data_IF_001042987462
#
_entry.id   IF_001042987462
#
_cell.length_a   1.000
_cell.length_b   1.000
_cell.length_c   1.000
_cell.angle_alpha   90.00
_cell.angle_beta   90.00
_cell.angle_gamma   90.00
#
_symmetry.space_group_name_H-M   'P 1'
#
loop_
_entity.id
_entity.type
_entity.pdbx_description
1 polymer ?
#
# COMPACT_ATOMS: atom_id res chain seq x y z
N UNK A 1 -20.20 10.68 10.66
CA UNK A 1 -20.52 10.39 9.26
C UNK A 1 -19.68 10.64 8.47
N UNK A 2 -18.01 10.10 8.02
CA UNK A 2 -17.61 10.49 6.79
C UNK A 2 -18.29 10.47 5.44
N UNK A 3 -18.13 11.74 4.37
CA UNK A 3 -18.82 11.71 2.92
C UNK A 3 -18.32 10.77 2.17
N UNK A 4 -18.75 9.67 1.34
CA UNK A 4 -18.18 8.90 0.08
C UNK A 4 -16.97 9.76 -0.65
N UNK A 5 -16.60 10.91 -0.54
CA UNK A 5 -15.83 11.53 -1.19
C UNK A 5 -14.62 11.88 -0.46
N UNK A 6 -15.13 12.25 1.33
CA UNK A 6 -14.23 11.77 2.02
C UNK A 6 -13.72 10.43 2.06
N UNK A 7 -13.93 9.27 2.33
CA UNK A 7 -13.90 8.35 2.32
C UNK A 7 -12.69 7.51 0.95
N UNK A 8 -12.94 7.98 -0.38
CA UNK A 8 -12.40 8.18 -1.25
C UNK A 8 -10.99 8.88 -1.35
N UNK A 9 -10.58 10.01 -1.25
CA UNK A 9 -9.97 10.35 -1.10
C UNK A 9 -9.15 10.02 0.20
N UNK A 10 -9.66 9.36 1.16
CA UNK A 10 -8.38 8.87 2.50
C UNK A 10 -8.10 7.59 2.13
N UNK A 11 -9.18 6.82 0.99
CA UNK A 11 -8.39 5.77 0.42
C UNK A 11 -7.43 5.91 -0.75
N UNK A 12 -7.76 6.66 -1.56
CA UNK A 12 -6.15 7.18 -2.43
C UNK A 12 -4.91 7.67 -1.26
N UNK A 13 -5.07 8.67 -0.30
CA UNK A 13 -4.08 8.60 0.18
C UNK A 13 -3.32 7.28 0.94
N UNK A 14 -4.23 6.78 1.17
CA UNK A 14 -3.57 5.15 2.12
C UNK A 14 -2.92 3.98 1.15
N UNK A 15 -3.76 4.43 -0.22
CA UNK A 15 -2.92 3.67 -1.70
C UNK A 15 -1.40 4.27 -1.97
N UNK A 16 -1.52 5.23 -2.04
CA UNK A 16 -0.37 6.16 -2.02
C UNK A 16 0.83 5.91 -1.22
N UNK A 17 0.48 5.51 0.48
CA UNK A 17 1.46 5.40 1.32
C UNK A 17 2.09 3.62 1.32
N UNK A 18 0.86 3.01 0.44
CA UNK A 18 1.25 1.51 0.29
C UNK A 18 2.58 1.58 -0.82
N UNK A 19 2.06 2.12 -1.90
CA UNK A 19 3.10 2.60 -3.43
C UNK A 19 4.47 3.21 -2.64
N UNK A 20 4.32 3.86 -1.50
CA UNK A 20 5.70 4.83 -1.29
C UNK A 20 6.59 4.07 -0.55
N UNK A 21 6.08 3.03 0.41
CA UNK A 21 6.55 2.20 1.32
C UNK A 21 7.13 1.32 0.29
N UNK A 22 6.35 0.65 -0.44
CA UNK A 22 7.43 -0.47 -1.12
C UNK A 22 8.41 0.21 -1.92
N UNK A 23 8.60 1.26 -2.90
CA UNK A 23 9.26 1.85 -3.53
C UNK A 23 10.34 2.00 -2.43
N UNK A 24 10.20 2.67 -1.05
CA UNK A 24 11.38 3.32 0.05
C UNK A 24 12.02 2.13 0.51
N UNK A 25 11.25 0.75 0.43
CA UNK A 25 12.25 -0.52 0.83
C UNK A 25 12.76 -1.18 -0.32
N UNK A 26 11.87 -1.04 -1.61
CA UNK A 26 12.82 -1.49 -2.60
C UNK A 26 14.22 -0.63 -3.16
N UNK A 27 14.09 0.51 -2.44
CA UNK A 27 15.76 1.28 -2.63
C UNK A 27 16.70 1.07 -1.57
N UNK A 28 15.76 0.67 -0.32
CA UNK A 28 16.91 0.04 0.72
C UNK A 28 17.30 -1.64 0.03
N UNK A 29 16.47 -2.05 -0.19
CA UNK A 29 16.97 -3.38 -1.13
C UNK A 29 18.35 -3.46 -1.65
N UNK A 30 17.73 -2.43 -2.54
CA UNK A 30 19.11 -1.95 -3.70
C UNK A 30 20.41 -1.51 -3.07
N UNK A 31 20.02 -0.81 -1.99
CA UNK A 31 21.62 -0.53 -1.54
C UNK A 31 22.45 -1.13 -0.69
N UNK A 32 21.33 -2.03 0.45
CA UNK A 32 22.38 -2.64 1.48
C UNK A 32 22.72 -4.11 0.87
N UNK A 33 23.98 -4.19 1.69
CA UNK A 33 24.70 -5.37 1.14
C UNK A 33 24.11 -6.58 2.26
N UNK A 34 23.98 -6.52 3.41
CA UNK A 34 23.84 -7.35 4.28
C UNK A 34 22.15 -8.03 3.66
N UNK A 35 22.36 -9.87 3.75
CA UNK A 35 21.68 -10.55 3.36
C UNK A 35 20.16 -10.68 4.40
N UNK A 36 20.51 -10.15 5.45
CA UNK A 36 19.65 -10.07 6.33
C UNK A 36 18.77 -9.28 6.12
N UNK A 37 19.15 -8.19 6.25
CA UNK A 37 18.56 -6.85 5.70
C UNK A 37 17.46 -7.05 4.45
N UNK A 38 17.61 -7.20 3.01
CA UNK A 38 17.33 -7.79 2.35
C UNK A 38 16.20 -8.53 2.51
N UNK A 39 16.28 -9.75 2.64
CA UNK A 39 15.45 -10.30 3.17
C UNK A 39 14.27 -9.92 4.37
N UNK A 40 14.11 -9.01 4.84
CA UNK A 40 13.47 -8.28 5.56
C UNK A 40 12.88 -7.47 4.92
N UNK A 41 13.54 -6.64 3.90
CA UNK A 41 12.73 -5.84 3.03
C UNK A 41 11.83 -6.39 1.92
N UNK A 42 12.63 -7.47 1.60
CA UNK A 42 11.87 -8.38 0.38
C UNK A 42 10.44 -8.81 1.07
N UNK A 43 10.68 -9.14 2.30
CA UNK A 43 9.27 -9.27 3.21
C UNK A 43 8.31 -7.95 2.79
N UNK A 44 9.20 -6.95 3.40
CA UNK A 44 8.02 -5.67 3.52
C UNK A 44 7.67 -5.51 2.23
N UNK A 45 8.08 -5.61 0.99
CA UNK A 45 7.63 -5.27 0.01
C UNK A 45 6.52 -6.07 -0.49
N UNK A 46 6.29 -7.02 0.11
CA UNK A 46 5.35 -8.45 -0.60
C UNK A 46 4.00 -7.74 0.24
N UNK A 47 4.41 -7.45 1.96
CA UNK A 47 3.30 -7.16 3.00
C UNK A 47 3.07 -5.65 2.14
N UNK A 48 3.55 -4.55 1.52
CA UNK A 48 2.93 -3.57 1.32
C UNK A 48 2.11 -3.61 -0.33
N UNK A 49 2.65 -4.56 -1.03
CA UNK A 49 1.99 -4.77 -2.24
C UNK A 49 0.46 -5.34 -1.39
N UNK A 50 0.26 -6.10 -0.78
CA UNK A 50 -1.02 -7.33 -0.47
C UNK A 50 -1.36 -6.15 0.47
N UNK A 51 -1.22 -5.10 0.65
CA UNK A 51 -1.56 -3.48 1.37
C UNK A 51 -2.63 -2.77 0.77
N UNK A 52 -1.82 -2.52 -0.28
CA UNK A 52 -2.47 -1.92 -1.99
C UNK A 52 -3.62 -2.57 -2.84
N UNK A 53 -3.43 -4.04 -2.83
CA UNK A 53 -4.41 -4.68 -3.20
C UNK A 53 -5.94 -4.54 -2.26
N UNK A 54 -4.97 -4.69 -1.38
CA UNK A 54 -6.87 -4.52 -0.32
C UNK A 54 -7.29 -3.23 0.09
N UNK A 55 -6.59 -1.95 -0.28
CA UNK A 55 -7.24 -0.89 -0.30
C UNK A 55 -7.59 -0.56 -1.47
N UNK A 56 -7.34 -1.20 -2.77
CA UNK A 56 -8.09 -0.93 -4.18
C UNK A 56 -9.60 -1.59 -3.53
N UNK A 57 -9.37 -3.11 -2.89
CA UNK A 57 -10.39 -3.79 -2.90
C UNK A 57 -12.18 -2.73 -2.59
N UNK A 58 -11.20 -2.24 -1.10
CA UNK A 58 -11.87 -1.11 -0.18
C UNK A 58 -12.68 0.05 -1.26
N UNK A 59 -11.63 0.81 -1.99
CA UNK A 59 -12.15 1.52 -3.12
C UNK A 59 -13.21 0.88 -4.12
N UNK A 60 -13.16 -0.28 -4.63
CA UNK A 60 -13.98 -1.03 -5.47
C UNK A 60 -15.65 -1.12 -4.37
N UNK A 61 -15.34 -1.72 -3.30
CA UNK A 61 -16.48 -2.22 -2.07
C UNK A 61 -17.34 -0.71 -2.15
N UNK A 62 -16.82 0.65 -1.79
CA UNK A 62 -16.81 1.75 -1.26
C UNK A 62 -17.97 2.28 -2.68
N UNK A 63 -17.14 2.04 -4.10
CA UNK A 63 -17.92 2.41 -5.36
C UNK A 63 -19.01 1.55 -5.46
N UNK A 64 -19.19 0.42 -5.24
CA UNK A 64 -20.56 -1.22 -6.02
C UNK A 64 -21.40 -0.33 -4.56
N UNK A 65 -21.14 0.03 -3.37
CA UNK A 65 -22.25 0.31 -2.13
C UNK A 65 -23.27 1.01 -2.71
N UNK A 66 -23.00 1.68 -4.58
CA UNK A 66 -24.54 2.58 -5.24
C UNK A 66 -24.67 1.62 -6.40
N UNK A 67 -25.33 0.80 -6.19
CA UNK A 67 -26.36 0.48 -7.11
C UNK A 67 -27.54 -0.49 -6.28
#
# INVERSE_FOLDING_TARGET
MISKEDAKNYLKKMLQIEIGMYNGYKDLDLKVKDPEFKTIFQKLMKDETEHAELVRKLMDLLDKSVK
#
